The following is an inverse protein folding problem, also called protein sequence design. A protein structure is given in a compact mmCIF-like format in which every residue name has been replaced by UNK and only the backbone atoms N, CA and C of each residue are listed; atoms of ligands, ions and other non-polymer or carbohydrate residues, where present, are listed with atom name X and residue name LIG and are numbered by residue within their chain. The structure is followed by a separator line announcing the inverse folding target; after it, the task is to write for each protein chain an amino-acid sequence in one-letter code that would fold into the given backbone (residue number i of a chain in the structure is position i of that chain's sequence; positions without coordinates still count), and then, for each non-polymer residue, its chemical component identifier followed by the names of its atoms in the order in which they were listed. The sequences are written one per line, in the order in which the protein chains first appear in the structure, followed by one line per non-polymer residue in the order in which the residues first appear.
data_IF_175735122382
#
_entry.id   IF_175735122382
#
_cell.length_a   1.000
_cell.length_b   1.000
_cell.length_c   1.000
_cell.angle_alpha   90.00
_cell.angle_beta   90.00
_cell.angle_gamma   90.00
#
_symmetry.space_group_name_H-M   'P 1'
#
loop_
_entity.id
_entity.type
_entity.pdbx_description
1 polymer ?
#
# COMPACT_ATOMS: atom_id res chain seq x y z
N UNK A 1 -2.16 -7.11 -7.78
CA UNK A 1 -1.32 -7.81 -9.01
C UNK A 1 -1.62 -9.18 -9.70
N UNK A 2 -1.13 -9.48 -10.52
CA UNK A 2 -1.12 -10.72 -11.28
C UNK A 2 0.06 -11.80 -10.34
N UNK A 3 -0.75 -12.77 -9.81
CA UNK A 3 -0.07 -14.26 -9.49
C UNK A 3 -0.38 -15.32 -10.34
N UNK A 4 1.09 -15.59 -10.29
CA UNK A 4 1.23 -16.53 -11.41
C UNK A 4 1.25 -18.09 -10.91
N UNK A 5 0.35 -19.24 -10.81
CA UNK A 5 0.92 -20.33 -10.15
C UNK A 5 0.69 -21.53 -11.36
N UNK A 6 1.77 -21.62 -11.59
CA UNK A 6 1.91 -22.20 -12.74
C UNK A 6 1.85 -22.25 -14.20
N UNK A 7 0.99 -22.43 -14.91
CA UNK A 7 -0.06 -22.17 -16.14
C UNK A 7 -1.39 -21.35 -15.62
N UNK A 8 -1.83 -20.95 -14.47
CA UNK A 8 -2.85 -19.81 -14.40
C UNK A 8 -2.84 -19.11 -13.58
N UNK A 9 -3.19 -17.34 -14.30
CA UNK A 9 -2.77 -16.70 -13.33
C UNK A 9 -4.27 -15.60 -12.77
N UNK A 10 -4.17 -15.22 -11.48
CA UNK A 10 -5.04 -14.63 -10.90
C UNK A 10 -4.91 -13.34 -10.55
N UNK A 11 -5.70 -12.72 -10.36
CA UNK A 11 -5.38 -11.10 -10.06
C UNK A 11 -5.95 -11.14 -8.07
N UNK A 12 -4.54 -10.88 -7.42
CA UNK A 12 -4.92 -10.42 -6.25
C UNK A 12 -4.83 -9.14 -5.46
N UNK A 13 -5.72 -8.51 -5.05
CA UNK A 13 -6.00 -7.09 -4.36
C UNK A 13 -5.19 -7.24 -2.75
N UNK A 14 -4.24 -6.44 -2.82
CA UNK A 14 -3.50 -5.58 -2.32
C UNK A 14 -3.72 -4.61 -1.47
N UNK A 15 -4.98 -4.43 -1.02
CA UNK A 15 -5.61 -3.15 -0.40
C UNK A 15 -4.73 -2.79 1.36
N UNK A 16 -4.54 -1.74 1.41
CA UNK A 16 -4.16 -0.70 3.03
C UNK A 16 -3.27 0.26 2.51
N UNK A 17 -2.54 1.13 3.90
CA UNK A 17 -2.14 2.12 3.57
C UNK A 17 -1.10 2.37 3.17
N UNK A 18 -1.22 3.17 2.43
CA UNK A 18 0.64 4.08 1.50
C UNK A 18 1.41 4.51 2.66
N UNK A 19 2.24 3.69 2.99
CA UNK A 19 3.13 4.55 4.23
C UNK A 19 4.21 5.43 3.61
N UNK A 20 4.52 5.41 2.29
CA UNK A 20 5.98 6.01 1.28
C UNK A 20 5.53 6.01 0.06
N UNK A 21 5.90 7.12 -0.86
CA UNK A 21 6.50 7.12 -1.91
C UNK A 21 7.86 7.42 -1.69
N UNK A 22 8.62 6.48 -2.83
CA UNK A 22 9.57 6.52 -2.80
C UNK A 22 10.68 6.41 -4.77
N UNK A 23 11.96 7.37 -5.10
CA UNK A 23 11.96 7.95 -6.13
C UNK A 23 11.29 8.50 -7.15
N UNK A 24 11.35 8.88 -8.33
CA UNK A 24 10.71 9.89 -9.16
C UNK A 24 10.85 8.75 -10.83
N UNK A 25 10.01 9.21 -11.59
CA UNK A 25 10.46 8.40 -13.15
C UNK A 25 9.77 6.97 -13.02
N UNK A 26 11.00 6.14 -14.11
CA UNK A 26 10.51 5.05 -14.27
C UNK A 26 10.87 3.97 -12.72
N UNK A 27 11.72 4.94 -11.85
CA UNK A 27 11.98 3.79 -10.67
C UNK A 27 11.16 4.76 -9.47
N UNK A 28 9.97 5.44 -9.62
CA UNK A 28 8.82 5.41 -8.60
C UNK A 28 8.66 3.97 -7.99
N UNK A 29 8.56 4.06 -7.08
CA UNK A 29 7.67 3.30 -6.31
C UNK A 29 6.83 3.72 -5.22
N UNK A 30 5.49 2.51 -4.61
CA UNK A 30 5.45 2.98 -3.30
C UNK A 30 5.04 1.78 -2.75
N UNK A 31 5.32 1.75 -1.28
CA UNK A 31 4.71 0.86 0.08
C UNK A 31 3.36 0.95 0.68
N UNK A 32 2.71 -0.17 0.59
CA UNK A 32 1.55 -0.58 1.16
C UNK A 32 1.74 -1.33 2.35
N UNK A 33 1.17 -0.86 3.61
CA UNK A 33 0.75 -1.69 4.99
C UNK A 33 -0.08 -2.42 5.12
N UNK A 34 -0.40 -3.00 5.43
CA UNK A 34 -1.78 -3.89 5.69
C UNK A 34 -1.31 -4.84 7.05
N UNK A 35 -2.35 -5.15 8.13
CA UNK A 35 -2.23 -5.77 8.92
C UNK A 35 -2.74 -7.14 8.27
N UNK A 36 -2.96 -8.42 8.59
CA UNK A 36 -3.43 -9.57 7.88
C UNK A 36 -3.12 -10.76 8.94
N UNK A 37 -4.23 -10.76 9.53
CA UNK A 37 -3.79 -12.01 10.45
C UNK A 37 -3.36 -11.69 11.65
N UNK A 38 -3.65 -10.03 12.31
CA UNK A 38 -2.36 -10.07 13.59
C UNK A 38 -0.86 -9.53 13.18
N UNK A 39 -0.48 -10.03 11.57
CA UNK A 39 0.98 -9.81 11.16
C UNK A 39 0.69 -8.85 10.41
N UNK A 40 1.84 -7.73 10.66
CA UNK A 40 1.89 -6.62 10.04
C UNK A 40 2.79 -7.13 8.57
N UNK A 41 2.09 -6.84 7.66
CA UNK A 41 2.85 -7.20 5.79
C UNK A 41 2.85 -5.90 5.32
N UNK A 42 3.87 -5.73 4.32
CA UNK A 42 4.40 -4.25 3.76
C UNK A 42 4.81 -4.89 2.51
N UNK A 43 4.70 -4.63 1.26
CA UNK A 43 5.10 -4.48 -0.17
C UNK A 43 5.02 -3.59 -0.49
N UNK A 44 6.24 -3.31 -1.52
CA UNK A 44 6.76 -2.61 -2.30
C UNK A 44 6.31 -2.45 -3.89
N UNK A 45 5.74 -1.72 -4.37
CA UNK A 45 4.92 -2.17 -5.48
C UNK A 45 5.73 -0.70 -6.59
N UNK A 46 6.22 -0.98 -7.32
CA UNK A 46 7.03 -0.25 -8.56
C UNK A 46 5.96 0.57 -9.54
N UNK A 47 5.54 1.74 -9.51
CA UNK A 47 4.43 2.65 -9.89
C UNK A 47 4.41 2.04 -11.70
N UNK A 48 5.55 1.40 -12.32
CA UNK A 48 5.20 0.69 -13.65
C UNK A 48 5.47 -0.30 -14.04
N UNK A 49 5.26 -1.16 -12.86
CA UNK A 49 5.08 -2.57 -12.92
C UNK A 49 4.36 -3.16 -13.82
N UNK A 50 4.41 -3.98 -14.81
CA UNK A 50 3.52 -4.77 -15.46
C UNK A 50 2.83 -5.90 -14.97
N UNK A 51 3.01 -6.28 -13.50
CA UNK A 51 2.39 -7.21 -12.69
C UNK A 51 1.08 -6.53 -11.56
N UNK A 52 1.19 -5.24 -12.31
CA UNK A 52 -0.08 -4.22 -11.58
C UNK A 52 -1.18 -4.01 -12.56
N UNK A 53 -2.27 -4.63 -12.45
CA UNK A 53 -3.18 -4.93 -13.16
C UNK A 53 -4.19 -3.33 -12.80
N UNK A 54 -3.99 -2.56 -11.58
CA UNK A 54 -5.04 -1.65 -11.55
C UNK A 54 -4.63 -0.63 -10.31
N UNK A 55 -4.57 0.30 -10.23
CA UNK A 55 -4.57 1.00 -8.20
C UNK A 55 -5.86 1.57 -8.69
N UNK A 56 -6.56 1.72 -7.36
CA UNK A 56 -7.40 2.63 -7.39
C UNK A 56 -7.40 3.18 -5.77
N UNK A 57 -7.58 4.43 -5.32
CA UNK A 57 -7.26 5.12 -4.33
C UNK A 57 -9.27 5.20 -3.83
N UNK A 58 -8.89 3.89 -2.52
CA UNK A 58 -10.40 3.71 -1.78
C UNK A 58 -10.76 4.98 -1.46
N UNK A 59 -9.83 5.77 -0.37
CA UNK A 59 -9.68 6.66 0.89
C UNK A 59 -8.84 7.71 0.34
N UNK A 60 -8.53 8.66 0.95
CA UNK A 60 -7.89 9.75 0.88
C UNK A 60 -7.62 10.12 2.22
N UNK A 61 -6.12 9.89 3.09
CA UNK A 61 -5.97 9.98 4.78
C UNK A 61 -5.63 11.50 5.04
N UNK A 62 -5.93 12.33 5.98
CA UNK A 62 -5.31 13.19 6.16
C UNK A 62 -4.10 13.11 7.19
N UNK A 63 -2.86 13.26 6.33
CA UNK A 63 -1.32 13.08 7.64
C UNK A 63 -0.67 14.11 7.41
N UNK A 64 0.55 14.29 8.07
CA UNK A 64 1.18 15.29 8.14
C UNK A 64 2.84 15.16 8.22
N UNK A 65 2.98 13.84 7.55
CA UNK A 65 4.28 13.65 7.36
C UNK A 65 4.06 12.70 5.58
N UNK A 66 5.32 12.66 4.88
CA UNK A 66 5.23 12.14 3.52
C UNK A 66 5.53 10.08 3.72
N UNK A 67 6.32 10.62 4.74
CA UNK A 67 6.92 8.95 5.53
C UNK A 67 6.11 8.56 6.65
N UNK A 68 4.49 7.55 6.29
CA UNK A 68 4.04 6.90 7.90
C UNK A 68 4.78 5.84 8.62
N UNK A 69 6.28 5.59 8.77
CA UNK A 69 6.74 4.58 9.42
C UNK A 69 6.41 4.84 11.05
N UNK A 70 5.81 5.58 11.01
CA UNK A 70 4.99 5.43 12.92
C UNK A 70 4.16 4.46 12.90
N UNK A 71 3.22 4.29 11.81
CA UNK A 71 2.30 3.40 11.56
C UNK A 71 2.69 1.58 12.00
N UNK A 72 3.94 1.26 12.21
CA UNK A 72 4.24 0.37 12.35
C UNK A 72 4.40 0.16 13.82
N UNK A 73 4.42 0.68 14.98
CA UNK A 73 4.51 0.43 16.17
C UNK A 73 2.83 1.18 16.77
N UNK A 74 2.19 1.47 15.73
CA UNK A 74 0.95 1.81 16.01
C UNK A 74 -0.02 0.32 15.74
N UNK A 75 -1.17 0.33 16.79
CA UNK A 75 -2.28 -0.67 17.25
C UNK A 75 -3.45 -0.43 17.24
N UNK A 76 -4.90 -1.22 16.54
CA UNK A 76 -6.25 -0.38 17.13
C UNK A 76 -6.35 0.86 16.44
N UNK A 77 -6.99 1.03 17.65
CA UNK A 77 -7.20 3.15 17.39
C UNK A 77 -6.47 3.73 17.16
N UNK A 78 -5.50 4.05 17.33
CA UNK A 78 -4.10 4.43 17.25
C UNK A 78 -2.83 4.42 15.76
N UNK A 79 -3.69 3.45 14.83
CA UNK A 79 -2.70 3.39 13.69
C UNK A 79 -4.50 3.64 12.66
N UNK A 80 -5.10 4.05 12.99
CA UNK A 80 -6.09 4.75 12.02
C UNK A 80 -5.88 6.26 11.89
N UNK A 81 -5.94 6.34 10.39
CA UNK A 81 -5.77 7.73 9.83
C UNK A 81 -7.19 8.08 9.83
N UNK A 82 -7.22 9.50 10.26
CA UNK A 82 -8.61 10.17 9.50
C UNK A 82 -8.83 10.57 8.29
N UNK A 83 -9.87 10.96 7.99
CA UNK A 83 -10.11 10.55 6.02
C UNK A 83 -10.12 11.98 5.88
N UNK A 84 -9.59 12.58 4.51
CA UNK A 84 -9.45 13.97 4.45
C UNK A 84 -10.60 14.48 3.68
N UNK A 85 -11.64 15.14 4.51
CA UNK A 85 -12.79 15.28 4.14
C UNK A 85 -12.14 16.79 3.17
N UNK A 86 -12.51 17.10 2.36
CA UNK A 86 -12.37 18.05 0.97
C UNK A 86 -13.62 18.98 1.62
#
# INVERSE_FOLDING_TARGET
MKVIEGNRSRVQVFAGVVIAKNAGGVQESFTVRKVSFGIGVERVFPMHSPIIEKIEVERRGDVRRAKLYYLRGLRGKAAKIKEKRS
#
